data_IF_950493365816
#
_entry.id   IF_950493365816
#
_cell.length_a   1.000
_cell.length_b   1.000
_cell.length_c   1.000
_cell.angle_alpha   90.00
_cell.angle_beta   90.00
_cell.angle_gamma   90.00
#
_symmetry.space_group_name_H-M   'P 1'
#
loop_
_entity.id
_entity.type
_entity.pdbx_description
1 polymer ?
#
# COMPACT_ATOMS: atom_id res chain seq x y z
N UNK A 1 29.01 7.21 -28.99
CA UNK A 1 29.78 7.18 -27.79
C UNK A 1 28.91 8.03 -27.08
N UNK A 2 28.27 9.21 -27.62
CA UNK A 2 27.39 10.19 -26.68
C UNK A 2 26.23 9.93 -26.67
N UNK A 3 25.77 8.92 -27.41
CA UNK A 3 24.30 8.52 -26.95
C UNK A 3 23.99 7.24 -26.43
N UNK A 4 25.66 6.46 -25.64
CA UNK A 4 25.78 5.43 -24.99
C UNK A 4 25.46 6.03 -23.72
N UNK A 5 26.37 7.04 -23.60
CA UNK A 5 26.10 8.31 -22.37
C UNK A 5 25.15 8.48 -21.86
N UNK A 6 24.15 9.07 -22.60
CA UNK A 6 22.85 9.42 -22.43
C UNK A 6 22.15 8.46 -22.15
N UNK A 7 21.92 7.40 -22.69
CA UNK A 7 21.41 6.17 -22.48
C UNK A 7 21.52 5.96 -20.94
N UNK A 8 22.85 5.80 -20.17
CA UNK A 8 23.34 5.68 -19.22
C UNK A 8 23.08 6.31 -18.03
N UNK A 9 22.89 7.71 -18.35
CA UNK A 9 22.79 8.78 -17.61
C UNK A 9 20.94 8.93 -17.24
N UNK A 10 20.14 8.35 -18.08
CA UNK A 10 18.55 8.38 -18.00
C UNK A 10 18.49 6.52 -17.32
N UNK A 11 19.22 5.97 -17.38
CA UNK A 11 18.93 4.51 -16.54
C UNK A 11 19.03 4.70 -15.05
N UNK A 12 19.56 5.92 -14.70
CA UNK A 12 19.68 6.39 -13.10
C UNK A 12 18.86 6.90 -12.84
N UNK A 13 17.85 7.44 -13.61
CA UNK A 13 16.81 7.73 -13.26
C UNK A 13 15.62 7.13 -13.26
N UNK A 14 15.78 6.21 -13.87
CA UNK A 14 14.75 5.06 -13.76
C UNK A 14 14.49 3.96 -12.92
N UNK A 15 13.25 4.46 -12.10
CA UNK A 15 13.26 3.37 -10.87
C UNK A 15 12.60 1.74 -11.20
N UNK A 16 13.62 1.09 -10.39
CA UNK A 16 13.20 -0.23 -10.59
C UNK A 16 11.74 -0.37 -10.14
N UNK A 17 11.00 -1.18 -11.81
CA UNK A 17 9.34 -1.15 -11.60
C UNK A 17 9.64 -2.70 -11.57
N UNK A 18 9.14 -3.29 -10.51
CA UNK A 18 9.45 -4.76 -10.22
C UNK A 18 7.79 -5.36 -10.81
N UNK A 19 8.16 -6.00 -11.51
CA UNK A 19 7.18 -6.85 -12.59
C UNK A 19 6.17 -7.43 -11.32
N UNK A 20 4.83 -7.76 -11.81
CA UNK A 20 4.07 -7.92 -10.65
C UNK A 20 4.38 -9.65 -10.72
N UNK A 21 4.36 -10.25 -9.47
CA UNK A 21 4.93 -11.10 -8.82
C UNK A 21 3.90 -11.47 -7.43
N UNK A 22 4.37 -12.57 -7.26
CA UNK A 22 3.16 -13.26 -6.29
C UNK A 22 3.28 -12.69 -4.98
N UNK A 23 4.76 -12.41 -4.81
CA UNK A 23 5.78 -11.82 -3.72
C UNK A 23 5.39 -10.46 -3.33
N UNK A 24 5.27 -9.87 -4.63
CA UNK A 24 4.54 -8.48 -4.70
C UNK A 24 3.41 -8.18 -3.74
N UNK A 25 2.17 -9.37 -4.64
CA UNK A 25 1.03 -9.08 -3.50
C UNK A 25 1.03 -9.68 -2.44
N UNK A 26 2.10 -10.17 -2.05
CA UNK A 26 1.94 -10.59 -0.32
C UNK A 26 2.20 -9.48 0.07
N UNK A 27 3.78 -8.94 -0.43
CA UNK A 27 3.75 -7.29 0.49
C UNK A 27 2.67 -6.54 0.76
N UNK A 28 1.93 -6.29 -0.22
CA UNK A 28 0.78 -5.53 -0.51
C UNK A 28 0.08 -5.56 0.43
N UNK A 29 -0.39 -7.36 0.73
CA UNK A 29 -1.57 -7.42 1.41
C UNK A 29 -1.26 -7.08 2.92
N UNK A 30 0.01 -7.35 3.28
CA UNK A 30 1.49 -7.17 4.56
C UNK A 30 0.76 -5.52 4.68
N UNK A 31 1.32 -5.13 3.65
CA UNK A 31 1.13 -3.54 4.11
C UNK A 31 -0.69 -2.41 4.48
N UNK A 32 -1.62 -3.03 3.59
CA UNK A 32 -2.81 -3.55 3.47
C UNK A 32 -3.21 -3.55 5.24
N UNK A 33 -2.44 -4.62 5.86
CA UNK A 33 -3.16 -5.08 7.30
C UNK A 33 -2.73 -4.25 8.01
N UNK A 34 -1.50 -4.06 8.01
CA UNK A 34 -0.72 -3.04 8.73
C UNK A 34 -1.61 -1.39 8.65
N UNK A 35 -2.12 -1.24 7.68
CA UNK A 35 -2.68 0.20 7.23
C UNK A 35 -4.64 0.00 8.40
N UNK A 36 -4.45 -1.02 7.90
CA UNK A 36 -6.20 -1.59 9.02
C UNK A 36 -5.29 -1.49 10.22
N UNK A 37 -4.59 -1.89 11.02
CA UNK A 37 -4.02 -1.47 12.65
C UNK A 37 -3.83 -0.36 12.74
N UNK A 38 -3.10 0.20 11.92
CA UNK A 38 -2.41 1.82 12.10
C UNK A 38 -4.19 2.58 11.60
N UNK A 39 -5.10 2.36 11.40
CA UNK A 39 -5.91 3.16 10.63
C UNK A 39 -6.97 3.19 12.65
N UNK A 40 -7.36 1.26 12.68
CA UNK A 40 -7.78 1.04 14.05
C UNK A 40 -7.28 2.28 15.17
N UNK A 41 -6.02 2.40 15.40
CA UNK A 41 -6.02 3.11 16.36
C UNK A 41 -5.61 4.87 16.33
N UNK A 42 -5.53 5.11 14.91
CA UNK A 42 -5.66 6.41 14.58
C UNK A 42 -7.05 6.91 14.16
N UNK A 43 -8.11 6.44 13.98
CA UNK A 43 -9.52 6.76 14.01
C UNK A 43 -10.12 7.15 14.51
N UNK A 44 -9.96 8.83 15.44
CA UNK A 44 -10.43 9.29 16.33
C UNK A 44 -12.30 9.14 16.52
N UNK A 45 -12.48 8.90 15.46
CA UNK A 45 -14.45 9.37 15.12
C UNK A 45 -14.50 7.92 14.61
N UNK A 46 -14.91 6.68 14.98
CA UNK A 46 -14.90 5.73 14.53
C UNK A 46 -16.28 5.96 13.76
N UNK A 47 -16.86 4.97 13.06
CA UNK A 47 -18.55 5.22 12.29
C UNK A 47 -19.40 6.65 12.12
N UNK A 48 -18.76 7.60 11.65
CA UNK A 48 -18.86 8.55 10.95
C UNK A 48 -19.26 8.63 9.81
N UNK A 49 -20.44 7.59 9.04
CA UNK A 49 -20.56 7.42 8.19
C UNK A 49 -21.12 5.91 8.02
N UNK A 50 -22.17 5.71 6.49
CA UNK A 50 -22.44 4.55 6.15
C UNK A 50 -22.01 3.25 6.73
N UNK A 51 -22.95 2.71 7.49
CA UNK A 51 -22.25 1.53 8.11
C UNK A 51 -22.04 0.30 7.36
N UNK A 52 -21.42 -0.53 7.19
CA UNK A 52 -21.00 -1.56 6.50
C UNK A 52 -22.14 -2.84 6.60
N UNK A 53 -22.70 -2.63 5.13
CA UNK A 53 -23.63 -4.05 5.23
C UNK A 53 -23.34 -5.08 5.04
N UNK A 54 -22.77 -5.80 5.84
CA UNK A 54 -21.98 -7.02 6.05
C UNK A 54 -21.95 -7.70 7.49
N UNK A 55 -22.42 -8.87 7.78
CA UNK A 55 -22.17 -9.38 9.43
C UNK A 55 -20.76 -9.08 9.61
N UNK A 56 -20.58 -8.18 10.67
CA UNK A 56 -19.64 -8.10 11.12
C UNK A 56 -19.12 -9.03 12.39
N UNK A 57 -17.99 -9.44 12.18
CA UNK A 57 -17.00 -10.29 13.51
C UNK A 57 -17.47 -8.78 14.66
N UNK A 58 -16.97 -8.81 15.63
CA UNK A 58 -17.30 -8.50 16.83
C UNK A 58 -15.82 -7.55 17.01
N UNK A 59 -14.87 -7.82 16.09
CA UNK A 59 -13.82 -6.89 16.35
C UNK A 59 -13.89 -5.45 15.47
N UNK A 60 -14.65 -5.27 14.35
CA UNK A 60 -14.91 -4.55 13.27
C UNK A 60 -16.18 -3.47 13.35
N UNK A 61 -16.85 -3.72 14.55
CA UNK A 61 -18.16 -3.00 14.57
C UNK A 61 -18.56 -1.73 14.34
N UNK A 62 -17.46 -0.84 14.95
CA UNK A 62 -17.63 0.46 14.47
C UNK A 62 -16.64 0.75 13.35
N UNK A 63 -16.40 -0.12 12.28
CA UNK A 63 -15.68 0.25 11.12
C UNK A 63 -16.59 0.45 9.82
N UNK A 64 -17.62 2.06 9.45
CA UNK A 64 -17.73 1.71 8.49
C UNK A 64 -17.15 1.57 6.96
N UNK A 65 -17.90 1.74 6.32
CA UNK A 65 -17.22 2.07 4.47
C UNK A 65 -16.10 2.97 4.41
N UNK A 66 -16.44 4.00 4.77
CA UNK A 66 -15.26 5.40 4.55
C UNK A 66 -13.94 4.75 5.74
N UNK A 67 -13.77 3.99 6.91
CA UNK A 67 -12.46 3.54 7.41
C UNK A 67 -12.17 2.41 6.91
N UNK A 68 -13.20 1.56 6.09
CA UNK A 68 -12.37 0.37 5.20
C UNK A 68 -11.33 0.93 4.20
N UNK A 69 -12.15 1.91 3.15
CA UNK A 69 -11.67 2.92 1.85
C UNK A 69 -10.41 3.59 2.20
N UNK A 70 -10.41 4.17 3.36
CA UNK A 70 -9.03 5.20 3.94
C UNK A 70 -8.19 4.25 4.29
N UNK A 71 -8.37 2.99 5.23
CA UNK A 71 -7.16 2.24 5.16
C UNK A 71 -6.70 1.45 4.34
N UNK A 72 -7.84 1.32 3.54
CA UNK A 72 -6.99 0.19 2.17
C UNK A 72 -6.30 1.64 1.14
N UNK A 73 -6.78 2.67 0.98
CA UNK A 73 -6.22 3.70 0.16
C UNK A 73 -4.91 4.07 0.73
N UNK A 74 -4.84 4.28 2.14
CA UNK A 74 -3.09 4.53 3.12
C UNK A 74 -2.32 3.40 2.62
N UNK A 75 -3.43 1.86 2.82
CA UNK A 75 -2.16 0.92 2.87
C UNK A 75 -1.56 0.77 0.97
N UNK A 76 -2.50 0.88 0.04
CA UNK A 76 -1.76 0.83 -1.22
C UNK A 76 -0.55 2.04 -1.78
N UNK A 77 -1.02 3.03 -0.79
CA UNK A 77 0.18 4.17 -0.68
C UNK A 77 1.19 3.50 0.07
N UNK A 78 1.15 2.97 1.26
CA UNK A 78 2.45 2.55 1.65
C UNK A 78 3.17 1.31 1.17
N UNK A 79 1.78 0.41 0.25
CA UNK A 79 2.68 -0.41 -0.12
C UNK A 79 3.45 -0.46 -1.70
N UNK A 80 2.66 0.99 -2.42
CA UNK A 80 3.57 1.37 -3.19
C UNK A 80 4.65 1.99 -3.04
N UNK A 81 4.64 2.46 -1.64
CA UNK A 81 5.97 3.01 -1.39
C UNK A 81 7.01 1.80 -0.62
N UNK A 82 6.56 1.22 -0.09
CA UNK A 82 7.57 -0.42 0.15
C UNK A 82 7.70 -1.18 -0.75
N UNK A 83 7.26 -1.43 -1.75
CA UNK A 83 7.56 -2.14 -3.05
C UNK A 83 8.51 -1.68 -3.89
N UNK A 84 8.49 -0.37 -4.35
CA UNK A 84 9.57 0.43 -4.85
C UNK A 84 10.48 0.54 -4.32
N UNK A 85 10.50 0.54 -2.98
CA UNK A 85 11.60 0.99 -1.94
C UNK A 85 12.39 -0.36 -1.48
N UNK A 86 11.94 -1.43 -1.42
CA UNK A 86 12.76 -3.00 -1.75
C UNK A 86 13.07 -3.67 -3.27
N UNK A 87 12.15 -3.11 -4.49
CA UNK A 87 13.08 -3.46 -5.25
C UNK A 87 14.11 -2.91 -5.67
N UNK A 88 14.11 -1.61 -5.18
CA UNK A 88 15.33 -0.44 -5.30
C UNK A 88 16.72 -0.63 -4.41
N UNK A 89 16.12 -1.41 -3.75
CA UNK A 89 17.16 -2.24 -2.07
C UNK A 89 17.66 -4.03 -3.17
N UNK A 90 16.69 -4.08 -3.86
CA UNK A 90 17.41 -5.79 -4.45
C UNK A 90 16.75 -7.22 -3.79
N UNK A 91 15.88 -6.59 -2.59
CA UNK A 91 15.45 -7.52 -2.12
C UNK A 91 13.79 -8.19 -2.44
N UNK A 92 13.60 -7.49 -3.82
CA UNK A 92 12.22 -7.87 -4.33
C UNK A 92 12.55 -7.97 -6.20
#
# INVERSE_FOLDING_TARGET
MLNSTLLLAVQATVPTTPEWTPTVGLVMILCNLLAIAIGRYAIQNPGVGPDLPADKPALFRKFGIPELLATMSFGHILGAGVILGLSNAGAL
#
